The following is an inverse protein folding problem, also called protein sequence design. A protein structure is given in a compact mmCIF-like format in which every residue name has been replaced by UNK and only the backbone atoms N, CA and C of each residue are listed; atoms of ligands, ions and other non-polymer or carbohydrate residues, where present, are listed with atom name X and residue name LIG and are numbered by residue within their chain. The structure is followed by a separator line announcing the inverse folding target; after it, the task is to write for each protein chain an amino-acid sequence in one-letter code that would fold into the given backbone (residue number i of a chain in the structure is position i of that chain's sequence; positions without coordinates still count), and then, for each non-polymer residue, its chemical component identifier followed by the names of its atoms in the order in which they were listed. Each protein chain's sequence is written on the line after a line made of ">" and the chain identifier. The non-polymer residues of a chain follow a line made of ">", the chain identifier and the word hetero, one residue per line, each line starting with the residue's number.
data_IF_828500290724
#
_entry.id   IF_828500290724
#
_cell.length_a   1.000
_cell.length_b   1.000
_cell.length_c   1.000
_cell.angle_alpha   90.00
_cell.angle_beta   90.00
_cell.angle_gamma   90.00
#
_symmetry.space_group_name_H-M   'P 1'
#
loop_
_entity.id
_entity.type
_entity.pdbx_description
1 polymer ?
#
# COMPACT_ATOMS: atom_id res chain seq x y z
N UNK A 1 3.54 0.99 -8.90
CA UNK A 1 3.57 0.23 -7.72
C UNK A 1 3.22 0.69 -6.31
N UNK A 2 2.32 -0.26 -5.55
CA UNK A 2 2.44 0.42 -3.67
C UNK A 2 3.70 -0.69 -2.98
N UNK A 3 4.32 0.21 -2.48
CA UNK A 3 5.29 -0.45 -1.48
C UNK A 3 4.87 0.13 -0.32
N UNK A 4 5.36 -0.80 0.90
CA UNK A 4 5.19 -0.37 2.28
C UNK A 4 6.66 -0.93 2.74
N UNK A 5 6.96 0.51 3.81
CA UNK A 5 8.20 0.61 4.79
C UNK A 5 7.58 0.34 6.07
N UNK A 6 8.00 -0.57 6.99
CA UNK A 6 8.14 -0.66 8.20
C UNK A 6 9.31 0.31 9.16
N UNK A 7 8.40 1.33 9.93
CA UNK A 7 9.85 2.71 10.94
C UNK A 7 9.58 2.08 12.12
N UNK A 8 10.06 1.67 12.87
CA UNK A 8 10.17 1.49 13.79
C UNK A 8 9.48 2.75 14.96
N UNK A 9 8.51 2.56 15.65
CA UNK A 9 8.02 4.06 16.17
C UNK A 9 8.72 4.29 17.49
N UNK A 10 9.01 5.22 17.22
CA UNK A 10 10.52 5.82 18.74
C UNK A 10 9.84 7.33 19.13
N UNK A 11 8.87 7.79 18.93
CA UNK A 11 8.32 9.45 19.23
C UNK A 11 7.15 9.74 19.36
N UNK A 12 6.31 9.46 20.73
CA UNK A 12 4.92 10.29 20.14
C UNK A 12 4.41 11.39 20.18
N UNK A 13 3.13 11.19 19.16
CA UNK A 13 3.13 12.55 18.52
C UNK A 13 4.11 12.90 17.74
N UNK A 14 5.22 12.28 16.68
CA UNK A 14 5.51 12.33 15.29
C UNK A 14 4.46 12.62 14.32
N UNK A 15 4.63 13.73 13.82
CA UNK A 15 4.09 13.68 12.47
C UNK A 15 4.10 12.94 11.48
N UNK A 16 3.42 12.22 11.13
CA UNK A 16 3.65 10.75 10.47
C UNK A 16 3.57 11.01 8.54
N UNK A 17 2.90 12.35 8.28
CA UNK A 17 3.19 12.81 7.34
C UNK A 17 3.90 13.81 7.11
N UNK A 18 4.33 14.50 7.72
CA UNK A 18 5.89 15.59 7.73
C UNK A 18 7.19 15.24 8.02
N UNK A 19 8.47 15.54 9.05
CA UNK A 19 9.39 15.33 9.00
C UNK A 19 10.14 13.56 9.40
N UNK A 20 9.21 13.17 9.67
CA UNK A 20 8.97 11.69 10.12
C UNK A 20 8.70 10.99 9.06
N UNK A 21 8.17 11.14 8.39
CA UNK A 21 7.77 10.47 6.85
C UNK A 21 9.20 10.33 6.10
N UNK A 22 8.78 8.90 5.33
CA UNK A 22 10.64 8.38 4.99
C UNK A 22 10.80 9.00 3.47
N UNK A 23 11.04 10.47 3.59
CA UNK A 23 11.19 11.18 2.05
C UNK A 23 12.01 11.07 1.18
N UNK A 24 13.18 10.88 2.42
CA UNK A 24 14.61 10.79 1.55
C UNK A 24 15.34 9.35 1.76
N UNK A 25 14.56 8.08 1.89
CA UNK A 25 14.54 6.82 1.90
C UNK A 25 14.75 6.43 0.26
N UNK A 26 14.91 5.79 -0.76
CA UNK A 26 14.78 5.62 -1.75
C UNK A 26 14.08 3.83 -1.76
N UNK A 27 13.09 3.86 -2.68
CA UNK A 27 12.27 2.59 -3.05
C UNK A 27 13.00 0.71 -2.56
N UNK A 28 14.38 0.79 -2.90
CA UNK A 28 14.51 -0.08 -3.00
C UNK A 28 15.28 -0.42 -1.69
N UNK A 29 15.70 0.95 -0.37
CA UNK A 29 15.87 0.63 0.45
C UNK A 29 15.09 0.81 1.68
N UNK A 30 13.80 0.42 1.60
CA UNK A 30 12.53 0.33 2.32
C UNK A 30 12.28 -1.07 3.26
N UNK A 31 12.06 -0.98 4.38
CA UNK A 31 11.84 -1.80 5.35
C UNK A 31 10.92 -2.82 5.34
N UNK A 32 11.02 -4.30 4.97
CA UNK A 32 10.12 -5.01 4.99
C UNK A 32 9.82 -6.25 5.92
N UNK A 33 10.78 -5.61 6.99
CA UNK A 33 10.64 -6.64 8.34
C UNK A 33 10.39 -6.37 9.23
N UNK A 34 9.71 -6.53 10.61
CA UNK A 34 9.21 -6.35 11.68
C UNK A 34 10.07 -7.57 12.66
N UNK A 35 10.12 -7.09 14.27
CA UNK A 35 9.78 -7.31 15.24
C UNK A 35 8.76 -7.39 15.57
N UNK A 36 8.73 -9.13 16.72
CA UNK A 36 7.21 -8.58 17.63
C UNK A 36 7.68 -7.76 18.87
N UNK A 37 6.52 -7.51 19.40
CA UNK A 37 6.48 -6.51 20.28
C UNK A 37 6.87 -5.44 20.20
N UNK A 38 6.84 -4.85 18.89
CA UNK A 38 7.35 -3.68 18.72
C UNK A 38 5.97 -2.49 17.97
N UNK A 39 6.56 -1.70 18.14
CA UNK A 39 5.59 -0.52 17.75
C UNK A 39 6.15 0.37 16.06
N UNK A 40 5.37 0.38 15.56
CA UNK A 40 6.25 0.39 14.06
C UNK A 40 4.93 1.49 13.00
N UNK A 41 5.65 2.64 12.35
CA UNK A 41 4.67 3.59 11.73
C UNK A 41 4.80 2.41 10.08
N UNK A 42 3.73 1.68 9.67
CA UNK A 42 3.98 1.23 8.40
C UNK A 42 3.36 2.05 7.38
N UNK A 43 4.61 2.82 6.06
CA UNK A 43 4.24 3.99 5.02
C UNK A 43 3.40 3.34 4.37
N UNK A 44 2.10 3.73 3.49
CA UNK A 44 1.97 2.99 2.28
C UNK A 44 2.52 4.16 1.52
N UNK A 45 3.68 3.91 0.17
CA UNK A 45 4.18 4.37 -0.31
C UNK A 45 3.38 4.42 -1.85
N UNK A 46 2.90 5.08 -3.01
CA UNK A 46 2.47 5.07 -4.64
C UNK A 46 4.22 5.00 -5.27
N UNK A 47 4.62 4.14 -5.94
CA UNK A 47 6.07 4.37 -6.80
C UNK A 47 5.31 4.58 -8.44
N UNK A 48 5.97 5.59 -8.78
CA UNK A 48 5.64 5.72 -10.19
C UNK A 48 6.70 4.57 -10.86
N UNK A 49 6.36 3.47 -11.69
CA UNK A 49 7.00 2.26 -12.58
C UNK A 49 7.56 3.26 -13.21
N UNK A 50 9.44 3.48 -13.34
CA UNK A 50 9.59 3.76 -14.24
C UNK A 50 9.86 3.45 -15.17
N UNK A 51 9.02 3.66 -16.67
CA UNK A 51 8.80 2.99 -17.64
C UNK A 51 10.05 3.34 -18.69
N UNK A 52 10.53 4.23 -18.36
CA UNK A 52 11.84 4.98 -19.15
C UNK A 52 11.67 5.27 -20.75
N UNK A 53 10.53 5.58 -21.00
CA UNK A 53 9.82 5.79 -22.44
C UNK A 53 9.03 6.66 -22.79
N UNK A 54 8.20 7.29 -21.34
CA UNK A 54 7.22 8.62 -21.77
C UNK A 54 7.78 10.53 -21.55
N UNK A 55 7.20 10.75 -22.22
CA UNK A 55 7.66 12.29 -22.46
C UNK A 55 6.59 12.75 -21.42
N UNK A 56 6.45 12.58 -20.12
CA UNK A 56 5.08 12.94 -19.14
C UNK A 56 6.12 13.69 -18.08
N UNK A 57 5.18 14.74 -16.97
CA UNK A 57 5.70 14.65 -15.76
C UNK A 57 5.26 13.29 -15.15
N UNK A 58 6.14 12.69 -14.52
CA UNK A 58 6.17 11.68 -13.73
C UNK A 58 5.73 11.87 -12.23
N UNK A 59 4.34 12.03 -12.21
CA UNK A 59 3.91 12.05 -10.77
C UNK A 59 3.03 11.64 -10.62
N UNK A 60 2.70 11.83 -9.24
CA UNK A 60 1.74 10.68 -8.09
C UNK A 60 0.67 11.40 -7.95
N UNK A 61 -0.80 11.81 -8.34
CA UNK A 61 -1.99 12.18 -7.89
C UNK A 61 -2.83 11.52 -7.27
N UNK A 62 -2.75 10.40 -7.42
CA UNK A 62 -3.67 9.50 -6.50
C UNK A 62 -3.39 7.93 -6.33
N UNK A 63 -3.70 7.17 -5.15
CA UNK A 63 -3.71 5.82 -5.08
C UNK A 63 -4.71 4.96 -4.00
N UNK A 64 -5.44 3.87 -4.77
CA UNK A 64 -6.17 3.12 -4.29
C UNK A 64 -5.85 1.45 -4.12
N UNK A 65 -6.14 1.15 -3.04
CA UNK A 65 -5.48 0.29 -2.59
C UNK A 65 -6.25 -0.71 -1.37
N UNK A 66 -6.44 -1.81 -1.47
CA UNK A 66 -6.90 -2.60 0.18
C UNK A 66 -5.45 -2.96 1.28
N UNK A 67 -6.19 -3.59 2.33
CA UNK A 67 -4.96 -4.51 3.12
C UNK A 67 -5.36 -5.65 3.70
N UNK A 68 -4.71 -6.37 3.64
CA UNK A 68 -4.59 -7.79 4.31
C UNK A 68 -3.74 -7.89 5.60
N UNK A 69 -3.99 -8.55 6.72
CA UNK A 69 -3.26 -8.82 7.99
C UNK A 69 -4.43 -9.54 8.82
N UNK A 70 -3.36 -10.46 10.23
CA UNK A 70 -4.55 -11.16 11.09
C UNK A 70 -5.36 -10.07 11.63
N UNK A 71 -6.50 -9.75 11.70
CA UNK A 71 -7.53 -9.11 12.22
C UNK A 71 -7.80 -9.71 13.51
N UNK A 72 -7.18 -10.35 13.76
CA UNK A 72 -7.15 -10.84 15.35
C UNK A 72 -6.60 -10.30 16.43
N UNK A 73 -7.38 -9.85 17.19
CA UNK A 73 -7.32 -8.42 18.59
C UNK A 73 -5.45 -9.41 19.10
N UNK A 74 -4.79 -8.96 19.35
CA UNK A 74 -3.67 -9.16 19.77
C UNK A 74 -2.75 -10.52 19.52
N UNK A 75 -2.96 -11.16 17.96
CA UNK A 75 -2.61 -12.36 17.63
C UNK A 75 -1.28 -12.15 16.72
N UNK A 76 -1.50 -11.12 15.96
CA UNK A 76 -0.98 -10.89 14.77
C UNK A 76 -0.12 -9.32 14.72
N UNK A 77 -0.54 -8.50 13.88
CA UNK A 77 -0.84 -7.16 13.49
C UNK A 77 -2.22 -6.33 14.06
N UNK A 78 -1.81 -5.45 15.28
CA UNK A 78 -2.99 -4.77 15.47
C UNK A 78 -2.52 -3.24 14.91
N UNK A 79 -3.49 -2.51 14.40
CA UNK A 79 -3.58 -1.70 14.23
C UNK A 79 -4.25 -0.45 14.86
N UNK A 80 -3.57 0.36 15.31
CA UNK A 80 -3.99 1.34 16.94
C UNK A 80 -4.78 2.66 15.71
N UNK A 81 -4.05 3.10 14.82
CA UNK A 81 -4.21 4.48 13.99
C UNK A 81 -4.30 4.63 12.41
N UNK A 82 -4.93 5.16 11.71
CA UNK A 82 -4.39 5.24 10.49
C UNK A 82 -4.21 6.55 10.38
N UNK A 83 -3.55 7.41 9.39
CA UNK A 83 -3.10 8.82 9.06
C UNK A 83 -3.55 8.94 7.84
N UNK A 84 -4.09 9.54 7.48
CA UNK A 84 -3.76 10.35 5.48
C UNK A 84 -2.98 11.19 5.17
N UNK A 85 -1.88 10.85 3.95
CA UNK A 85 -0.92 12.03 3.75
C UNK A 85 -1.43 12.58 2.71
N UNK A 86 -3.06 12.51 1.97
CA UNK A 86 -3.38 13.23 0.54
C UNK A 86 -3.95 14.84 1.02
N UNK A 87 -4.36 14.83 0.28
CA UNK A 87 -5.75 16.31 0.34
C UNK A 87 -6.83 15.83 0.60
N UNK A 88 -7.37 14.73 -0.31
CA UNK A 88 -8.37 13.88 -0.04
C UNK A 88 -8.43 12.53 0.37
N UNK A 89 -9.41 12.23 1.08
CA UNK A 89 -9.67 10.64 1.45
C UNK A 89 -10.80 10.01 1.36
N UNK A 90 -11.03 8.66 0.87
CA UNK A 90 -12.10 8.09 0.54
C UNK A 90 -12.26 6.56 1.00
N UNK A 91 -12.23 6.33 1.98
CA UNK A 91 -11.90 5.02 2.55
C UNK A 91 -13.23 3.87 2.53
N UNK A 92 -13.05 2.84 2.38
CA UNK A 92 -14.42 1.99 2.38
C UNK A 92 -15.00 2.01 4.23
N UNK A 93 -16.24 1.27 4.27
CA UNK A 93 -17.12 1.19 5.63
C UNK A 93 -16.06 -0.41 5.88
N UNK A 94 -15.68 0.29 7.64
CA UNK A 94 -14.87 -0.79 8.23
C UNK A 94 -13.05 -0.72 8.03
N UNK A 95 -13.20 0.27 7.10
CA UNK A 95 -11.10 1.26 7.24
C UNK A 95 -11.30 1.41 9.06
N UNK A 96 -9.80 0.55 8.95
CA UNK A 96 -8.43 0.02 8.10
C UNK A 96 -8.88 -1.64 8.38
N UNK A 97 -9.75 -2.10 8.51
CA UNK A 97 -10.08 -3.67 8.80
C UNK A 97 -9.72 -4.19 7.70
N UNK A 98 -8.78 -5.68 7.85
CA UNK A 98 -8.73 -7.13 6.52
C UNK A 98 -9.47 -6.87 5.87
N UNK A 99 -9.29 -7.00 4.47
CA UNK A 99 -10.08 -6.86 2.98
C UNK A 99 -10.37 -5.28 2.86
N UNK A 100 -10.29 -4.23 3.66
CA UNK A 100 -10.90 -2.70 3.34
C UNK A 100 -10.62 -2.67 2.75
N UNK A 101 -10.63 -1.12 1.90
CA UNK A 101 -9.80 -0.52 0.99
C UNK A 101 -9.56 1.08 1.31
N UNK A 102 -9.35 1.79 0.53
CA UNK A 102 -8.49 3.38 0.72
C UNK A 102 -8.43 3.75 -0.34
N UNK A 103 -8.75 5.04 -0.75
CA UNK A 103 -8.40 6.07 -2.20
C UNK A 103 -7.72 7.35 -0.68
N UNK A 104 -6.71 7.45 -1.33
CA UNK A 104 -6.27 8.50 -1.20
C UNK A 104 -5.44 9.76 -2.49
N UNK A 105 -6.01 10.79 -2.66
CA UNK A 105 -5.33 11.86 -3.88
C UNK A 105 -4.71 12.91 -3.40
N UNK A 106 -3.83 13.63 -4.17
CA UNK A 106 -3.73 15.30 -4.50
C UNK A 106 -3.87 15.58 -5.94
N UNK A 107 -4.02 17.03 -5.51
CA UNK A 107 -5.03 17.71 -6.32
C UNK A 107 -3.38 17.66 -7.76
N UNK A 108 -3.99 17.11 -8.60
CA UNK A 108 -2.86 17.12 -9.66
C UNK A 108 -2.61 18.55 -9.99
N UNK A 109 -3.07 19.42 -9.81
CA UNK A 109 -2.59 20.67 -10.49
C UNK A 109 -1.96 21.38 -9.28
N UNK A 110 -2.44 21.55 -8.02
CA UNK A 110 -1.40 22.65 -7.04
C UNK A 110 -0.52 21.70 -5.95
N UNK A 111 -1.03 20.27 -5.73
CA UNK A 111 0.05 19.56 -4.79
C UNK A 111 0.28 17.74 -5.89
N UNK A 112 0.27 18.16 -7.08
CA UNK A 112 0.93 16.46 -7.62
C UNK A 112 2.62 16.03 -7.04
N UNK A 113 2.27 14.90 -6.38
CA UNK A 113 3.42 14.25 -5.95
C UNK A 113 4.47 14.11 -6.72
N UNK A 114 5.48 15.05 -6.98
CA UNK A 114 6.54 14.69 -7.42
C UNK A 114 8.27 14.27 -6.57
N UNK A 115 8.06 14.28 -5.59
CA UNK A 115 9.22 14.08 -5.04
C UNK A 115 9.76 12.41 -5.29
N UNK A 116 11.25 12.66 -5.51
CA UNK A 116 11.92 11.65 -6.14
C UNK A 116 13.34 11.75 -5.44
N UNK A 117 13.55 10.70 -3.93
CA UNK A 117 15.31 10.30 -3.50
C UNK A 117 16.05 10.44 -4.61
N UNK A 118 17.12 10.78 -4.10
CA UNK A 118 18.16 10.30 -5.01
C UNK A 118 18.46 9.12 -5.42
N UNK A 119 18.57 8.56 -6.90
CA UNK A 119 18.93 7.35 -7.71
C UNK A 119 17.58 7.05 -7.51
N UNK A 120 16.33 7.42 -6.90
CA UNK A 120 15.38 6.91 -6.85
C UNK A 120 14.31 7.18 -8.10
N UNK A 121 12.67 6.26 -7.67
CA UNK A 121 11.83 6.78 -8.42
C UNK A 121 10.76 7.81 -7.91
N UNK A 122 9.91 8.53 -8.88
CA UNK A 122 8.93 9.25 -7.86
C UNK A 122 7.87 8.98 -6.72
N UNK A 123 8.01 9.39 -6.01
CA UNK A 123 7.39 8.40 -4.33
C UNK A 123 6.08 9.66 -3.98
N UNK A 124 4.83 8.78 -3.31
CA UNK A 124 4.20 9.58 -2.58
C UNK A 124 3.55 8.83 -1.79
N UNK A 125 3.61 9.41 -0.48
CA UNK A 125 3.66 8.72 0.76
C UNK A 125 1.99 9.15 0.91
N UNK A 126 1.15 8.05 0.90
CA UNK A 126 -0.58 7.85 1.49
C UNK A 126 -1.04 8.42 2.39
N UNK A 127 -0.12 7.68 3.50
CA UNK A 127 -0.25 7.77 4.65
C UNK A 127 0.48 6.60 5.47
N UNK A 128 -0.05 6.54 6.63
CA UNK A 128 0.91 5.62 8.06
C UNK A 128 0.05 4.92 8.70
N UNK A 129 0.10 3.83 8.94
CA UNK A 129 -0.63 2.45 10.31
C UNK A 129 0.40 3.05 10.90
N UNK A 130 -0.01 3.25 12.41
CA UNK A 130 0.56 2.89 13.68
C UNK A 130 0.17 1.99 14.21
N UNK A 131 0.79 0.92 14.20
CA UNK A 131 0.34 -0.70 14.48
C UNK A 131 1.69 -1.19 15.80
N UNK A 132 0.94 -2.50 16.58
CA UNK A 132 1.88 -3.17 17.58
C UNK A 132 1.78 -4.49 16.96
N UNK A 133 2.88 -5.00 16.76
CA UNK A 133 3.11 -6.39 16.16
C UNK A 133 2.98 -7.21 17.28
N UNK A 134 2.08 -7.75 17.67
CA UNK A 134 1.75 -8.79 19.40
C UNK A 134 2.04 -10.49 18.66
N UNK A 135 2.05 -10.57 17.43
CA UNK A 135 2.84 -12.26 16.65
C UNK A 135 2.98 -12.22 15.70
N UNK A 136 3.57 -12.74 15.11
CA UNK A 136 3.67 -13.63 13.54
C UNK A 136 2.75 -13.25 12.81
N UNK A 137 2.75 -12.25 11.96
CA UNK A 137 2.17 -11.59 10.93
C UNK A 137 2.64 -11.67 9.18
N UNK A 138 1.61 -10.98 8.31
CA UNK A 138 2.26 -10.44 6.85
C UNK A 138 0.77 -9.40 6.63
N UNK A 139 1.39 -8.23 6.46
CA UNK A 139 1.16 -7.28 6.48
C UNK A 139 1.03 -6.72 4.85
N UNK A 140 -0.47 -6.86 4.33
CA UNK A 140 -0.08 -7.08 2.47
C UNK A 140 -0.69 -6.18 1.98
N UNK A 141 -0.52 -5.13 1.21
CA UNK A 141 -1.49 -4.39 -0.26
C UNK A 141 -2.08 -5.25 -0.79
N UNK A 142 -3.29 -5.29 -1.18
CA UNK A 142 -4.11 -6.35 -1.96
C UNK A 142 -4.87 -5.37 -2.75
N UNK A 143 -5.63 -5.63 -3.86
CA UNK A 143 -6.85 -5.25 -4.54
C UNK A 143 -8.19 -5.33 -3.24
N UNK A 144 -9.00 -4.38 -3.77
CA UNK A 144 -9.96 -4.10 -2.68
C UNK A 144 -10.95 -3.95 -3.63
N UNK A 145 -12.49 -4.66 -3.37
CA UNK A 145 -13.66 -4.44 -4.15
C UNK A 145 -13.97 -3.20 -3.97
N UNK A 146 -14.34 -2.66 -5.66
CA UNK A 146 -14.53 -1.29 -5.45
C UNK A 146 -16.11 -1.09 -6.13
N UNK A 147 -17.15 -1.68 -5.96
CA UNK A 147 -18.61 -1.43 -6.09
C UNK A 147 -18.51 -2.32 -7.90
N UNK A 148 -19.44 -1.85 -8.73
CA UNK A 148 -19.60 -2.47 -10.18
C UNK A 148 -18.31 -2.68 -10.85
N UNK A 149 -16.66 -1.94 -10.19
CA UNK A 149 -15.65 -1.86 -11.24
C UNK A 149 -14.76 -3.26 -10.42
N UNK A 150 -15.13 -3.97 -10.20
CA UNK A 150 -14.25 -5.06 -8.74
C UNK A 150 -13.34 -4.90 -8.22
N UNK A 151 -12.40 -5.90 -8.41
CA UNK A 151 -11.24 -5.72 -7.69
C UNK A 151 -10.09 -4.35 -8.29
N UNK A 152 -9.99 -3.64 -7.55
CA UNK A 152 -8.61 -2.67 -7.83
C UNK A 152 -7.82 -2.00 -7.26
N UNK A 153 -6.42 -1.78 -7.84
CA UNK A 153 -5.28 -1.37 -6.92
C UNK A 153 -4.60 -0.46 -8.13
N UNK A 154 -4.61 0.60 -7.89
CA UNK A 154 -4.70 1.59 -8.91
C UNK A 154 -3.75 2.97 -8.21
N UNK A 155 -2.68 3.04 -9.20
CA UNK A 155 -2.27 4.38 -9.18
C UNK A 155 -2.50 5.82 -10.63
N UNK A 156 -2.77 6.72 -10.06
CA UNK A 156 -3.22 7.86 -11.42
C UNK A 156 -1.59 9.10 -10.61
N UNK A 157 -1.87 9.52 -12.15
CA UNK A 157 -0.69 10.38 -12.88
C UNK A 157 -1.23 11.64 -12.44
N UNK A 158 -0.01 12.81 -12.62
CA UNK A 158 -0.28 14.27 -11.98
C UNK A 158 -0.92 14.60 -13.43
N UNK A 159 -0.92 13.65 -14.71
CA UNK A 159 -1.95 13.84 -16.13
C UNK A 159 -3.40 13.24 -16.10
N UNK A 160 -3.72 12.53 -14.59
CA UNK A 160 -5.10 11.52 -14.81
C UNK A 160 -5.38 10.67 -15.39
N UNK A 161 -3.91 10.10 -15.73
CA UNK A 161 -3.99 8.98 -16.36
C UNK A 161 -3.91 7.44 -14.94
N UNK A 162 -4.49 6.62 -14.82
CA UNK A 162 -4.93 5.64 -14.36
C UNK A 162 -4.12 4.03 -14.91
N UNK A 163 -3.41 3.99 -14.21
CA UNK A 163 -2.41 2.65 -14.01
C UNK A 163 -3.24 1.53 -12.90
N UNK A 164 -3.31 -0.03 -13.67
CA UNK A 164 -3.66 -0.70 -12.70
C UNK A 164 -2.70 -1.92 -12.59
N UNK A 165 -2.64 -1.87 -10.85
CA UNK A 165 -1.27 -2.79 -10.40
C UNK A 165 -1.77 -4.31 -10.33
N UNK A 166 -2.46 -5.10 -11.18
CA UNK A 166 -2.60 -6.05 -11.23
C UNK A 166 -1.82 -7.00 -10.65
N UNK A 167 -0.16 -6.94 -10.81
CA UNK A 167 0.89 -8.28 -10.65
C UNK A 167 1.07 -8.03 -9.50
N UNK A 168 0.79 -9.65 -8.56
CA UNK A 168 1.38 -9.80 -7.28
C UNK A 168 2.78 -8.38 -7.19
N UNK A 169 3.46 -9.01 -7.98
CA UNK A 169 4.79 -8.07 -7.86
C UNK A 169 4.86 -6.43 -8.11
N UNK A 170 3.54 -6.09 -7.84
CA UNK A 170 3.45 -4.52 -7.56
C UNK A 170 2.99 -4.29 -6.64
N UNK A 171 3.25 -4.84 -5.30
CA UNK A 171 2.46 -5.22 -4.35
C UNK A 171 3.41 -5.17 -2.93
N UNK A 172 3.41 -4.26 -2.18
CA UNK A 172 4.14 -3.96 -1.12
C UNK A 172 3.57 -5.12 0.00
N UNK A 173 4.80 -6.03 0.79
CA UNK A 173 4.71 -6.95 1.87
C UNK A 173 5.60 -6.88 3.07
N UNK A 174 5.24 -6.55 4.22
CA UNK A 174 5.78 -6.26 5.51
C UNK A 174 5.99 -7.88 6.47
N UNK A 175 7.02 -8.45 6.90
CA UNK A 175 6.47 -9.74 7.59
C UNK A 175 6.91 -9.87 9.02
N UNK A 176 6.23 -9.65 9.88
CA UNK A 176 6.59 -9.74 11.30
C UNK A 176 6.96 -10.91 11.64
N UNK A 177 8.21 -11.28 12.42
CA UNK A 177 8.93 -12.45 13.20
C UNK A 177 9.55 -12.32 14.18
N UNK A 178 9.49 -13.29 14.73
CA UNK A 178 10.20 -13.07 16.41
C UNK A 178 11.56 -12.50 16.28
N UNK A 179 12.31 -13.33 14.97
CA UNK A 179 13.92 -13.04 15.21
C UNK A 179 13.91 -11.74 14.30
N UNK A 180 13.18 -11.38 13.40
CA UNK A 180 12.97 -9.57 12.77
C UNK A 180 13.73 -10.30 11.09
N UNK A 181 14.07 -11.46 10.44
CA UNK A 181 14.87 -12.22 9.95
C UNK A 181 13.67 -12.59 8.84
N UNK A 182 12.78 -12.88 8.76
CA UNK A 182 11.94 -12.76 7.84
C UNK A 182 11.36 -11.43 7.27
N UNK A 183 12.11 -11.22 5.65
CA UNK A 183 11.87 -10.29 4.81
C UNK A 183 10.32 -10.07 4.32
N UNK A 184 9.52 -9.73 3.85
CA UNK A 184 8.14 -9.64 3.26
C UNK A 184 8.55 -9.13 2.05
N UNK A 185 7.79 -8.70 0.89
CA UNK A 185 7.71 -8.08 -0.66
C UNK A 185 8.38 -6.74 -0.77
N UNK A 186 9.46 -6.60 -1.52
CA UNK A 186 9.10 -5.08 -1.40
C UNK A 186 9.26 -4.82 -3.41
N UNK A 187 8.10 -4.79 -3.80
CA UNK A 187 8.11 -4.54 -5.14
C UNK A 187 9.10 -3.42 -6.06
N UNK A 188 9.83 -2.50 -5.65
CA UNK A 188 11.02 -1.94 -6.11
C UNK A 188 12.14 -2.70 -6.48
N UNK A 189 12.87 -4.06 -5.35
CA UNK A 189 13.46 -5.05 -5.84
C UNK A 189 13.29 -5.84 -6.65
N UNK A 190 11.65 -6.49 -6.19
CA UNK A 190 11.00 -7.55 -6.48
C UNK A 190 11.66 -8.53 -5.84
N UNK A 191 12.25 -7.99 -4.47
CA UNK A 191 12.89 -9.20 -3.63
C UNK A 191 11.95 -9.38 -2.30
N UNK A 192 11.85 -10.46 -1.74
CA UNK A 192 11.70 -11.10 -0.18
C UNK A 192 10.26 -11.77 -0.49
N UNK A 193 9.19 -12.14 0.23
CA UNK A 193 8.41 -13.35 0.19
C UNK A 193 7.13 -13.03 -0.31
N UNK A 194 6.60 -13.17 -1.28
CA UNK A 194 5.21 -13.06 -1.40
C UNK A 194 3.92 -13.98 -0.53
N UNK A 195 3.59 -14.04 0.22
CA UNK A 195 2.66 -14.83 0.90
C UNK A 195 1.80 -15.12 -0.02
N UNK A 196 1.25 -16.26 0.00
CA UNK A 196 0.03 -17.01 -0.56
C UNK A 196 -1.42 -16.26 0.25
N UNK A 197 -1.80 -15.30 -0.16
CA UNK A 197 -3.25 -14.31 0.04
C UNK A 197 -3.86 -15.36 -0.13
N UNK A 198 -5.05 -15.36 0.86
CA UNK A 198 -6.21 -15.65 0.43
C UNK A 198 -6.69 -15.38 -0.41
N UNK A 199 -7.20 -15.71 -1.70
CA UNK A 199 -7.95 -15.43 -2.87
C UNK A 199 -9.35 -15.09 -2.17
N UNK A 200 -9.40 -13.78 -2.50
CA UNK A 200 -11.08 -13.01 -1.91
C UNK A 200 -11.80 -14.39 -2.51
N UNK A 201 -12.75 -14.70 -1.45
CA UNK A 201 -13.45 -15.75 -2.29
C UNK A 201 -14.90 -14.60 -2.39
N UNK A 202 -14.78 -15.28 -4.26
CA UNK A 202 -16.00 -14.54 -5.21
C UNK A 202 -15.67 -14.27 -6.83
N UNK A 203 -14.46 -14.23 -6.57
CA UNK A 203 -13.67 -14.25 -7.66
C UNK A 203 -14.46 -15.50 -8.79
N UNK A 204 -15.57 -16.28 -8.65
CA UNK A 204 -15.94 -16.77 -10.08
C UNK A 204 -16.00 -15.60 -11.45
N UNK A 205 -15.12 -16.20 -12.58
CA UNK A 205 -15.34 -15.58 -13.29
C UNK A 205 -16.73 -15.35 -14.16
N UNK A 206 -17.69 -14.33 -13.77
CA UNK A 206 -18.91 -14.26 -14.62
C UNK A 206 -18.31 -14.52 -16.41
N UNK A 207 -18.74 -15.50 -16.55
CA UNK A 207 -18.62 -15.92 -17.91
C UNK A 207 -19.68 -15.28 -18.93
N UNK A 208 -19.46 -14.41 -19.67
CA UNK A 208 -21.00 -13.45 -20.10
C UNK A 208 -21.32 -14.20 -20.78
N UNK A 209 -21.72 -15.60 -20.94
CA UNK A 209 -22.33 -16.06 -21.53
C UNK A 209 -23.73 -16.68 -20.81
N UNK A 210 -23.93 -16.09 -19.57
CA UNK A 210 -24.87 -16.52 -18.17
C UNK A 210 -26.13 -15.62 -18.66
N UNK A 211 -25.26 -14.16 -18.90
CA UNK A 211 -26.47 -13.07 -18.75
C UNK A 211 -27.02 -13.06 -20.03
N UNK A 212 -27.07 -13.82 -21.13
CA UNK A 212 -28.24 -13.83 -22.30
C UNK A 212 -28.86 -14.61 -22.11
N UNK A 213 -29.43 -15.56 -21.11
CA UNK A 213 -30.48 -16.23 -20.94
C UNK A 213 -31.47 -16.27 -20.64
N UNK A 214 -31.71 -14.72 -20.02
CA UNK A 214 -32.60 -14.31 -18.94
C UNK A 214 -33.64 -13.10 -19.85
N UNK A 215 -33.39 -12.44 -20.35
CA UNK A 215 -34.27 -11.71 -21.96
C UNK A 215 -34.30 -12.60 -22.68
#
# INVERSE_FOLDING_TARGET
>A
MIALHAKAHTTKNSSTCGSWAPRDVSCESFETAGHLLTQYDIYVIAVDPDTGSGNGPRGIAGVQWGIYYNGKAHTGVDIVSWTPCGDLEWSRDGWPDPNTGNMVTWSYQDNCQMSKPEGSRVQAIAGSFYVYAYGEDAFSVVPVEWGPQGYLLKVSSCKLAEYNLNPSTARGVIVFSSDGSATGFNPCTGTGVLPSLPQPAGVHPATWGKLKSKF
#
